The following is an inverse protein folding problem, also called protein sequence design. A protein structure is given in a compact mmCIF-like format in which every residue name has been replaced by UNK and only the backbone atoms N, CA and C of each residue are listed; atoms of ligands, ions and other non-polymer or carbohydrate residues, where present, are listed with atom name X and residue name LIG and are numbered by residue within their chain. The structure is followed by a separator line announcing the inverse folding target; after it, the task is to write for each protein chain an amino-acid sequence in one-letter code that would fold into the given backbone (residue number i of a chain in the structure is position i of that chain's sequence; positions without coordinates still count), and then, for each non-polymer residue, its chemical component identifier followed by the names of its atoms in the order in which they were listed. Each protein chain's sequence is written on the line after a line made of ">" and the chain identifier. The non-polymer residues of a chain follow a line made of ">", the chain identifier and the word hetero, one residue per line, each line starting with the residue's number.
data_IF_670139030176
#
_entry.id   IF_670139030176
#
_cell.length_a   1.000
_cell.length_b   1.000
_cell.length_c   1.000
_cell.angle_alpha   90.00
_cell.angle_beta   90.00
_cell.angle_gamma   90.00
#
_symmetry.space_group_name_H-M   'P 1'
#
loop_
_entity.id
_entity.type
_entity.pdbx_description
1 polymer ?
#
# COMPACT_ATOMS: atom_id res chain seq x y z
N UNK A 1 11.55 75.01 15.30
CA UNK A 1 10.94 74.28 14.46
C UNK A 1 11.47 73.17 13.61
N UNK A 2 11.80 72.11 13.55
CA UNK A 2 12.15 71.55 12.28
C UNK A 2 13.72 70.84 13.31
N UNK A 3 13.57 69.60 13.88
CA UNK A 3 15.25 68.53 13.92
C UNK A 3 14.42 67.18 14.62
N UNK A 4 13.38 67.08 15.34
CA UNK A 4 12.85 66.62 16.28
C UNK A 4 11.77 65.47 15.53
N UNK A 5 11.46 65.09 14.06
CA UNK A 5 10.58 64.23 13.45
C UNK A 5 11.61 63.36 12.94
N UNK A 6 12.45 63.35 12.40
CA UNK A 6 13.20 62.37 11.90
C UNK A 6 13.77 60.97 12.70
N UNK A 7 13.96 61.23 13.91
CA UNK A 7 14.33 59.95 14.90
C UNK A 7 13.51 58.63 15.40
N UNK A 8 12.05 59.07 15.02
CA UNK A 8 10.71 58.41 15.58
C UNK A 8 10.21 57.28 13.79
N UNK A 9 10.80 57.54 12.99
CA UNK A 9 10.37 56.54 11.63
C UNK A 9 11.93 55.81 11.10
N UNK A 10 12.65 55.65 12.41
CA UNK A 10 14.08 54.87 12.04
C UNK A 10 13.75 53.70 12.84
N UNK A 11 13.33 54.17 14.36
CA UNK A 11 13.00 52.72 15.35
C UNK A 11 11.77 51.86 15.15
N UNK A 12 10.98 52.18 13.69
CA UNK A 12 9.75 51.25 13.75
C UNK A 12 10.60 50.19 11.96
N UNK A 13 11.18 50.40 12.13
CA UNK A 13 11.87 50.05 10.60
C UNK A 13 12.67 48.25 10.70
N UNK A 14 12.74 48.09 12.58
CA UNK A 14 13.56 46.99 13.17
C UNK A 14 12.72 46.13 13.45
N UNK A 15 11.02 45.88 13.91
CA UNK A 15 10.76 44.81 13.74
C UNK A 15 10.04 44.27 12.56
N UNK A 16 10.87 44.26 11.75
CA UNK A 16 10.66 43.36 10.51
C UNK A 16 10.98 41.75 10.63
N UNK A 17 10.17 40.95 11.49
CA UNK A 17 10.11 39.12 11.29
C UNK A 17 11.64 38.67 11.71
N UNK A 18 11.96 38.50 12.72
CA UNK A 18 12.78 36.90 13.34
C UNK A 18 11.44 35.94 13.36
N UNK A 19 10.98 35.79 11.83
CA UNK A 19 10.12 34.61 11.62
C UNK A 19 11.45 33.45 11.89
N UNK A 20 11.68 33.17 13.10
CA UNK A 20 12.21 31.52 12.62
C UNK A 20 11.15 30.94 12.77
N UNK A 21 10.70 30.66 11.90
CA UNK A 21 9.55 28.94 12.24
C UNK A 21 10.62 27.89 12.89
N UNK A 22 10.37 27.82 14.48
CA UNK A 22 10.96 26.89 15.23
C UNK A 22 10.70 25.67 14.34
N UNK A 23 11.41 24.75 13.61
CA UNK A 23 11.41 23.06 13.30
C UNK A 23 10.02 22.83 14.17
N UNK A 24 8.70 22.74 13.59
CA UNK A 24 7.59 21.87 14.58
C UNK A 24 8.51 20.98 13.51
N UNK A 25 8.97 20.11 14.62
CA UNK A 25 9.44 18.97 15.16
C UNK A 25 7.86 18.01 14.88
N UNK A 26 6.95 18.11 13.92
CA UNK A 26 5.81 17.20 13.82
C UNK A 26 6.09 15.97 13.69
N UNK A 27 5.86 15.22 14.82
CA UNK A 27 6.12 13.81 15.12
C UNK A 27 4.90 13.48 13.89
N UNK A 28 5.89 12.50 12.56
CA UNK A 28 4.48 12.37 11.68
C UNK A 28 4.36 10.26 11.77
N UNK A 29 3.59 10.42 11.81
CA UNK A 29 3.32 8.64 12.59
C UNK A 29 3.18 7.96 11.19
N UNK A 30 3.83 7.46 10.13
CA UNK A 30 3.68 6.74 8.71
C UNK A 30 3.53 5.92 8.71
N UNK A 31 2.76 5.39 7.96
CA UNK A 31 2.63 4.18 7.29
C UNK A 31 3.62 3.13 7.24
N UNK A 32 4.12 1.98 7.79
CA UNK A 32 5.29 1.11 7.09
C UNK A 32 5.66 1.14 5.41
N UNK A 33 6.41 1.75 4.75
CA UNK A 33 6.42 1.34 3.87
C UNK A 33 7.89 1.96 3.24
N UNK A 34 7.94 1.68 1.83
CA UNK A 34 9.60 1.83 0.53
C UNK A 34 9.06 2.46 -0.50
N UNK A 35 9.67 2.92 -1.05
CA UNK A 35 9.24 3.33 -2.39
C UNK A 35 10.40 3.11 -3.23
N UNK A 36 10.22 2.25 -3.97
CA UNK A 36 11.46 1.80 -5.11
C UNK A 36 10.83 1.31 -6.39
N UNK A 37 11.66 2.06 -7.19
CA UNK A 37 11.19 1.87 -8.90
C UNK A 37 9.88 2.00 -9.31
N UNK A 38 9.26 3.13 -8.88
CA UNK A 38 8.05 3.91 -8.65
C UNK A 38 7.07 3.36 -8.35
N UNK A 39 7.47 2.31 -7.36
CA UNK A 39 5.99 1.50 -6.83
C UNK A 39 6.51 1.66 -5.72
N UNK A 40 5.27 1.84 -4.40
CA UNK A 40 4.95 2.43 -3.50
C UNK A 40 4.50 0.91 -2.55
N UNK A 41 5.95 0.11 -1.62
CA UNK A 41 5.33 -1.04 -0.61
C UNK A 41 5.41 -0.79 0.46
N UNK A 42 4.22 -1.08 1.04
CA UNK A 42 3.26 -1.29 2.37
C UNK A 42 3.99 -2.48 2.97
N UNK A 43 4.37 -2.63 4.45
CA UNK A 43 4.54 -3.66 4.96
C UNK A 43 3.36 -4.84 5.20
N UNK A 44 3.24 -5.79 4.77
CA UNK A 44 2.35 -6.86 4.83
C UNK A 44 2.83 -7.66 6.49
N UNK A 45 1.56 -6.58 6.94
CA UNK A 45 1.52 -7.05 8.68
C UNK A 45 1.73 -8.60 9.14
N UNK A 46 0.71 -9.54 8.54
CA UNK A 46 0.08 -10.72 8.63
C UNK A 46 1.27 -11.37 7.91
N UNK A 47 2.01 -11.53 7.01
CA UNK A 47 2.80 -12.18 6.29
C UNK A 47 4.46 -11.82 7.59
N UNK A 48 4.06 -10.87 7.68
CA UNK A 48 5.62 -10.26 9.13
C UNK A 48 5.29 -10.77 10.38
N UNK A 49 4.37 -11.52 10.98
CA UNK A 49 3.57 -12.06 11.89
C UNK A 49 3.79 -13.35 12.18
N UNK A 50 4.11 -14.25 11.22
CA UNK A 50 4.58 -15.65 10.35
C UNK A 50 5.93 -15.68 11.25
N UNK A 51 6.74 -14.48 11.07
CA UNK A 51 8.17 -14.60 11.69
C UNK A 51 9.14 -15.82 11.19
N UNK A 52 8.74 -16.10 9.93
CA UNK A 52 9.42 -16.83 9.18
C UNK A 52 10.81 -16.28 8.27
N UNK A 53 11.98 -17.31 8.18
CA UNK A 53 13.12 -16.44 7.15
C UNK A 53 12.72 -16.78 5.75
N UNK A 54 12.23 -15.87 5.07
CA UNK A 54 12.06 -15.35 3.79
C UNK A 54 13.31 -15.30 2.91
N UNK A 55 12.95 -16.59 1.94
CA UNK A 55 14.32 -16.83 0.71
C UNK A 55 14.49 -15.61 -0.34
N UNK A 56 15.85 -15.01 -0.33
CA UNK A 56 15.65 -14.05 -1.39
C UNK A 56 16.13 -14.42 -2.83
N UNK A 57 16.12 -13.53 -3.81
CA UNK A 57 16.76 -13.89 -5.12
C UNK A 57 17.85 -12.96 -5.30
N UNK A 58 18.02 -11.94 -4.71
CA UNK A 58 18.66 -10.96 -5.03
C UNK A 58 18.68 -9.68 -4.66
N UNK A 59 19.75 -8.60 -4.72
CA UNK A 59 19.68 -7.21 -4.05
C UNK A 59 19.11 -6.58 -5.37
N UNK A 60 18.06 -6.11 -5.09
CA UNK A 60 17.26 -5.16 -6.17
C UNK A 60 17.13 -3.64 -6.26
N UNK A 61 17.98 -2.82 -4.85
CA UNK A 61 17.73 -2.21 -4.08
C UNK A 61 18.53 -1.39 -2.94
N UNK A 62 18.42 -0.33 -2.44
CA UNK A 62 18.88 0.30 -1.13
C UNK A 62 18.11 1.29 -0.78
N UNK A 63 17.67 1.30 0.74
CA UNK A 63 17.03 2.52 1.03
C UNK A 63 18.40 3.86 1.33
N UNK A 64 17.44 5.39 0.53
CA UNK A 64 18.95 6.21 0.59
C UNK A 64 18.05 7.42 1.71
N UNK A 65 17.17 7.11 2.39
CA UNK A 65 16.04 7.86 3.09
C UNK A 65 15.36 7.36 4.32
N UNK A 66 15.66 7.24 5.17
CA UNK A 66 14.49 6.87 6.69
C UNK A 66 13.68 8.50 6.77
N UNK A 67 12.52 8.44 6.33
CA UNK A 67 11.36 9.46 6.77
C UNK A 67 11.20 10.06 8.70
N UNK A 68 11.21 8.60 8.81
CA UNK A 68 10.53 8.79 10.53
C UNK A 68 11.52 9.67 10.78
N UNK A 69 11.52 10.76 11.89
CA UNK A 69 11.99 11.62 12.71
C UNK A 69 12.94 12.22 11.66
N UNK A 70 13.00 12.51 10.09
CA UNK A 70 13.36 13.29 9.63
C UNK A 70 12.98 14.10 8.79
N UNK A 71 11.59 13.66 8.25
CA UNK A 71 11.04 13.98 7.19
C UNK A 71 9.67 14.91 7.59
N UNK A 72 9.93 16.35 6.91
CA UNK A 72 9.00 17.02 7.32
C UNK A 72 7.11 16.83 6.18
N UNK A 73 6.08 17.32 6.70
CA UNK A 73 5.02 17.27 6.26
C UNK A 73 4.89 17.75 5.37
N UNK A 74 5.62 18.46 4.25
CA UNK A 74 5.87 18.65 2.89
C UNK A 74 6.39 17.99 2.34
N UNK A 75 7.37 16.45 2.64
CA UNK A 75 8.19 15.71 2.13
C UNK A 75 7.56 14.80 1.10
N UNK A 76 7.43 14.96 -0.26
CA UNK A 76 7.28 14.18 -1.16
C UNK A 76 7.70 12.70 -1.37
N UNK A 77 7.39 11.64 -1.04
CA UNK A 77 7.96 10.62 -1.18
C UNK A 77 8.33 10.13 -2.72
N UNK A 78 10.05 9.79 -2.55
CA UNK A 78 10.54 9.28 -3.50
C UNK A 78 11.25 8.11 -3.41
N UNK A 79 12.02 7.34 -4.84
CA UNK A 79 12.79 6.49 -5.00
C UNK A 79 13.99 6.34 -4.02
N UNK A 80 14.01 5.05 -2.97
CA UNK A 80 15.40 5.23 -2.01
C UNK A 80 14.39 5.63 -0.57
N UNK A 81 13.20 6.17 -0.80
CA UNK A 81 12.80 6.47 0.76
C UNK A 81 11.94 5.33 1.16
N UNK A 82 12.29 5.21 2.68
CA UNK A 82 11.28 4.98 3.69
C UNK A 82 10.91 5.00 5.07
N UNK A 83 9.35 4.55 5.31
CA UNK A 83 8.97 5.52 6.25
C UNK A 83 9.90 5.11 7.87
N UNK A 84 10.34 3.77 7.65
CA UNK A 84 11.02 3.50 9.17
C UNK A 84 12.50 2.59 8.77
N UNK A 85 12.68 2.09 7.93
CA UNK A 85 14.18 1.46 7.62
C UNK A 85 15.35 2.45 7.53
N UNK A 86 16.32 1.97 8.16
CA UNK A 86 17.36 2.60 8.19
C UNK A 86 17.57 3.07 6.53
N UNK A 87 18.49 4.28 6.62
CA UNK A 87 19.51 4.60 5.34
C UNK A 87 20.64 3.32 5.13
N UNK A 88 20.82 2.86 3.97
CA UNK A 88 21.75 1.80 3.54
C UNK A 88 20.99 0.48 4.02
N UNK A 89 19.69 0.51 4.25
CA UNK A 89 19.14 -0.64 4.56
C UNK A 89 18.65 -1.63 2.88
N UNK A 90 19.07 -2.85 2.73
CA UNK A 90 19.39 -3.57 1.66
C UNK A 90 17.54 -3.95 1.34
N UNK A 91 17.30 -4.11 0.23
CA UNK A 91 15.93 -4.52 -0.51
C UNK A 91 16.19 -5.52 -1.75
N UNK A 92 15.89 -6.87 -1.25
CA UNK A 92 15.99 -7.94 -1.57
C UNK A 92 14.66 -8.76 -2.85
N UNK A 93 14.59 -8.45 -3.73
CA UNK A 93 13.65 -10.07 -4.22
C UNK A 93 13.67 -11.18 -3.57
N UNK A 94 11.93 -11.40 -2.99
CA UNK A 94 11.58 -12.86 -2.95
C UNK A 94 12.00 -13.40 -3.54
N UNK A 95 12.66 -14.96 -3.42
CA UNK A 95 12.46 -15.73 -4.38
C UNK A 95 11.28 -16.32 -4.64
N UNK A 96 10.76 -16.64 -5.77
CA UNK A 96 9.61 -17.14 -7.03
C UNK A 96 8.55 -16.07 -6.82
N UNK A 97 9.05 -14.72 -6.98
CA UNK A 97 8.29 -13.74 -6.82
C UNK A 97 8.50 -12.59 -7.68
N UNK A 98 8.13 -11.52 -8.85
CA UNK A 98 8.45 -10.64 -9.12
C UNK A 98 8.85 -9.54 -8.37
N UNK A 99 9.86 -8.89 -8.30
CA UNK A 99 10.05 -7.62 -7.11
C UNK A 99 9.11 -6.47 -7.50
N UNK A 100 8.49 -6.35 -8.55
CA UNK A 100 6.92 -5.49 -8.82
C UNK A 100 6.39 -6.01 -7.72
N UNK A 101 5.64 -6.94 -7.06
CA UNK A 101 4.77 -7.31 -6.42
C UNK A 101 5.17 -7.14 -5.16
N UNK A 102 6.33 -8.21 -4.46
CA UNK A 102 6.96 -7.84 -3.25
C UNK A 102 8.34 -8.03 -2.81
N UNK A 103 8.72 -7.20 -2.21
CA UNK A 103 10.03 -7.43 -1.72
C UNK A 103 10.45 -7.71 -0.17
N UNK A 104 11.67 -8.04 0.12
CA UNK A 104 12.16 -7.89 1.05
C UNK A 104 12.91 -7.04 1.87
N UNK A 105 13.12 -6.24 2.74
CA UNK A 105 14.16 -5.69 3.46
C UNK A 105 13.78 -5.81 4.98
N UNK A 106 15.08 -5.68 5.65
CA UNK A 106 15.25 -6.13 7.58
C UNK A 106 14.40 -7.53 7.89
N UNK A 107 14.31 -8.29 7.31
CA UNK A 107 13.69 -9.74 7.12
C UNK A 107 12.69 -9.89 7.12
N UNK A 108 11.83 -8.28 6.85
CA UNK A 108 10.48 -8.38 6.95
C UNK A 108 9.77 -8.33 5.06
N UNK A 109 8.79 -8.50 5.21
CA UNK A 109 8.05 -8.62 3.35
C UNK A 109 7.36 -7.39 2.79
N UNK A 110 7.29 -6.58 2.19
CA UNK A 110 6.84 -5.44 1.78
C UNK A 110 6.37 -5.84 0.07
N UNK A 111 4.87 -5.47 0.15
CA UNK A 111 4.05 -5.77 -0.89
C UNK A 111 3.60 -4.47 -1.72
N UNK A 112 3.46 -4.11 -2.93
CA UNK A 112 2.85 -3.18 -3.47
C UNK A 112 1.48 -3.02 -3.33
N UNK A 113 1.32 -1.53 -2.49
CA UNK A 113 -0.03 -0.73 -2.76
C UNK A 113 0.07 -0.16 -3.91
N UNK A 114 1.03 1.02 -4.38
CA UNK A 114 1.21 1.95 -5.62
C UNK A 114 1.96 1.53 -6.19
N UNK A 115 1.62 1.84 -7.56
CA UNK A 115 2.14 1.66 -8.86
C UNK A 115 2.12 2.77 -9.89
N UNK A 116 2.77 3.35 -10.55
CA UNK A 116 2.91 4.42 -11.45
C UNK A 116 2.91 3.75 -12.76
N UNK A 117 2.88 2.74 -12.58
CA UNK A 117 3.03 2.04 -14.34
C UNK A 117 2.39 0.82 -14.14
N UNK A 118 1.66 0.69 -13.42
CA UNK A 118 0.41 -0.78 -13.56
C UNK A 118 -0.04 -0.54 -15.06
N UNK A 119 -0.75 -1.11 -15.37
CA UNK A 119 -1.78 -0.62 -16.62
C UNK A 119 -2.87 -1.94 -16.13
N UNK A 120 -2.46 -3.20 -15.18
CA UNK A 120 -3.81 -4.36 -14.65
C UNK A 120 -3.43 -3.87 -13.06
N UNK A 121 -4.75 -5.22 -12.71
CA UNK A 121 -4.80 -5.37 -11.15
C UNK A 121 -3.95 -6.22 -11.10
N UNK A 122 -3.25 -7.68 -12.15
CA UNK A 122 -2.46 -8.36 -12.52
C UNK A 122 -1.04 -7.77 -11.59
N UNK A 123 -0.97 -6.39 -12.75
CA UNK A 123 0.49 -5.74 -12.13
C UNK A 123 0.55 -5.54 -10.59
N UNK A 124 -0.18 -5.76 -9.39
CA UNK A 124 -0.18 -5.48 -8.17
C UNK A 124 -0.28 -7.06 -7.74
N UNK A 125 -0.41 -8.36 -8.74
CA UNK A 125 -0.68 -9.40 -7.85
C UNK A 125 0.53 -10.64 -9.27
N UNK A 126 1.67 -10.63 -8.17
CA UNK A 126 2.57 -12.17 -8.96
C UNK A 126 1.72 -13.03 -8.58
N UNK A 127 0.27 -13.21 -8.70
CA UNK A 127 -0.70 -14.94 -8.16
C UNK A 127 -0.83 -15.82 -9.09
N UNK A 128 -0.57 -15.60 -10.32
CA UNK A 128 -0.83 -17.12 -11.59
C UNK A 128 -0.13 -17.81 -11.52
N UNK A 129 -1.15 -19.03 -11.29
CA UNK A 129 -0.40 -20.06 -10.99
C UNK A 129 0.32 -20.45 -9.46
N UNK A 130 -0.19 -20.16 -8.64
CA UNK A 130 0.72 -19.12 -7.04
C UNK A 130 -0.82 -19.89 -5.90
N UNK A 131 -1.95 -19.84 -6.85
CA UNK A 131 -3.13 -19.62 -5.80
C UNK A 131 -3.43 -20.70 -4.86
N UNK A 132 -3.80 -20.62 -4.06
CA UNK A 132 -3.98 -22.29 -2.80
C UNK A 132 -5.78 -22.67 -3.29
N UNK A 133 -6.06 -20.91 -2.38
CA UNK A 133 -7.77 -20.59 -2.08
C UNK A 133 -8.05 -19.34 -2.01
N UNK A 134 -9.15 -19.16 -2.29
CA UNK A 134 -9.83 -17.89 -2.02
C UNK A 134 -11.12 -17.91 -0.54
N UNK A 135 -10.39 -17.00 0.24
CA UNK A 135 -11.36 -16.76 1.42
C UNK A 135 -12.30 -15.69 1.76
N UNK A 136 -13.22 -15.37 2.65
CA UNK A 136 -14.01 -14.59 2.54
C UNK A 136 -13.69 -14.29 4.36
N UNK A 137 -13.40 -13.05 4.25
CA UNK A 137 -13.00 -12.60 5.75
C UNK A 137 -13.81 -11.90 6.60
N UNK A 138 -14.31 -11.56 7.67
CA UNK A 138 -14.63 -10.56 8.44
C UNK A 138 -14.07 -9.19 8.64
N UNK A 139 -14.91 -8.15 8.06
CA UNK A 139 -15.09 -6.74 8.31
C UNK A 139 -13.97 -6.77 9.47
N UNK A 140 -15.04 -6.94 10.50
CA UNK A 140 -14.71 -6.60 11.73
C UNK A 140 -13.25 -6.94 12.20
N UNK A 141 -12.56 -8.14 11.98
CA UNK A 141 -11.26 -8.90 12.98
C UNK A 141 -10.81 -9.59 11.91
N UNK A 142 -10.85 -9.78 10.51
CA UNK A 142 -10.44 -10.65 9.32
C UNK A 142 -10.50 -12.09 9.91
N UNK A 143 -11.07 -12.47 10.45
CA UNK A 143 -11.39 -13.70 10.72
C UNK A 143 -12.07 -14.23 9.85
N UNK A 144 -11.61 -15.72 9.23
CA UNK A 144 -12.14 -16.61 8.42
C UNK A 144 -13.81 -17.04 8.27
N UNK A 145 -14.37 -16.18 7.41
CA UNK A 145 -16.09 -16.49 7.70
C UNK A 145 -16.29 -17.67 6.46
N UNK A 146 -15.67 -17.81 5.20
CA UNK A 146 -15.53 -19.16 4.49
C UNK A 146 -15.02 -18.78 3.31
N UNK A 147 -14.98 -19.90 2.05
CA UNK A 147 -14.27 -20.46 1.47
C UNK A 147 -14.75 -20.25 -0.25
N UNK A 148 -14.13 -19.98 -1.16
CA UNK A 148 -14.48 -20.29 -2.92
C UNK A 148 -15.05 -20.97 -3.39
N UNK A 149 -15.50 -21.59 -3.82
CA UNK A 149 -15.42 -22.61 -4.31
C UNK A 149 -14.35 -22.84 -5.44
N UNK A 150 -13.54 -23.62 -5.94
CA UNK A 150 -12.79 -24.05 -6.48
C UNK A 150 -12.87 -23.50 -8.10
N UNK A 151 -14.00 -23.38 -8.67
CA UNK A 151 -14.72 -22.85 -9.75
C UNK A 151 -14.73 -21.70 -9.87
N UNK A 152 -15.31 -20.59 -9.13
CA UNK A 152 -14.83 -19.18 -8.39
C UNK A 152 -13.96 -19.08 -8.14
N UNK A 153 -13.26 -19.33 -7.38
CA UNK A 153 -11.93 -18.96 -6.84
C UNK A 153 -10.98 -18.93 -8.57
N UNK A 154 -10.54 -19.84 -9.46
CA UNK A 154 -10.29 -19.92 -10.89
C UNK A 154 -10.64 -18.69 -11.49
N UNK A 155 -12.46 -18.71 -11.57
CA UNK A 155 -12.72 -17.80 -12.44
C UNK A 155 -12.46 -15.97 -12.24
N UNK A 156 -12.10 -15.75 -10.63
CA UNK A 156 -12.03 -14.72 -10.26
C UNK A 156 -10.43 -14.35 -10.53
N UNK A 157 -9.75 -15.44 -10.02
CA UNK A 157 -8.03 -14.85 -10.54
C UNK A 157 -8.25 -14.90 -11.80
N UNK A 158 -8.69 -15.36 -13.12
CA UNK A 158 -8.50 -15.01 -14.49
C UNK A 158 -8.75 -14.25 -14.64
N UNK A 159 -10.28 -13.65 -14.14
CA UNK A 159 -10.43 -12.07 -14.03
C UNK A 159 -9.30 -11.04 -13.74
N UNK A 160 -9.52 -10.92 -12.49
CA UNK A 160 -8.66 -10.32 -11.61
C UNK A 160 -7.32 -9.96 -11.99
N UNK A 161 -6.16 -10.94 -12.86
CA UNK A 161 -5.12 -10.69 -13.26
C UNK A 161 -4.96 -9.50 -14.64
N UNK A 162 -5.97 -9.62 -15.38
CA UNK A 162 -5.75 -8.86 -16.61
C UNK A 162 -7.32 -7.43 -16.44
N UNK A 163 -7.90 -7.56 -15.32
CA UNK A 163 -8.44 -6.35 -15.14
C UNK A 163 -8.30 -5.17 -15.01
N UNK A 164 -8.80 -4.38 -15.86
CA UNK A 164 -7.68 -3.20 -16.05
C UNK A 164 -7.88 -2.11 -15.05
N UNK A 165 -6.43 -1.84 -14.52
CA UNK A 165 -6.02 -0.69 -13.22
C UNK A 165 -6.74 0.85 -13.72
N UNK A 166 -7.74 1.55 -13.02
CA UNK A 166 -7.80 2.62 -12.70
C UNK A 166 -7.42 3.64 -11.86
N UNK A 167 -6.30 4.31 -12.21
CA UNK A 167 -5.98 4.67 -10.31
C UNK A 167 -6.87 5.89 -10.13
N UNK A 168 -7.56 6.46 -10.16
CA UNK A 168 -8.19 7.91 -10.23
C UNK A 168 -9.76 7.11 -9.29
N UNK A 169 -10.07 6.04 -9.91
CA UNK A 169 -10.95 5.08 -9.08
C UNK A 169 -10.79 4.40 -7.85
N UNK A 170 -11.64 4.91 -7.01
CA UNK A 170 -11.83 4.41 -5.24
C UNK A 170 -13.56 4.41 -4.99
N UNK A 171 -13.73 3.54 -4.26
CA UNK A 171 -14.57 3.63 -3.23
C UNK A 171 -14.50 3.25 -1.92
N UNK A 172 -14.68 4.58 -1.27
CA UNK A 172 -14.88 4.91 0.10
C UNK A 172 -15.87 4.93 1.08
N UNK A 173 -16.90 4.30 0.32
CA UNK A 173 -18.19 3.97 1.48
C UNK A 173 -19.12 2.74 0.69
N UNK A 174 -19.90 2.59 1.45
CA UNK A 174 -20.64 0.90 1.50
C UNK A 174 -20.03 -0.19 1.88
N UNK A 175 -20.80 -1.29 1.67
CA UNK A 175 -20.53 -2.16 2.55
C UNK A 175 -18.80 -3.34 1.62
N UNK A 176 -17.92 -3.44 2.30
CA UNK A 176 -17.00 -4.14 2.03
C UNK A 176 -16.65 -5.75 2.54
N UNK A 177 -16.72 -6.19 1.38
CA UNK A 177 -16.40 -7.24 1.26
C UNK A 177 -14.14 -7.98 1.41
N UNK A 178 -14.34 -8.44 2.63
CA UNK A 178 -12.83 -8.79 2.38
C UNK A 178 -12.23 -10.15 2.31
N UNK A 179 -11.57 -10.54 1.34
CA UNK A 179 -10.92 -11.91 0.50
C UNK A 179 -9.64 -11.85 0.56
N UNK A 180 -9.24 -13.47 1.24
CA UNK A 180 -7.70 -13.06 1.32
C UNK A 180 -7.38 -14.44 -0.20
N UNK A 181 -6.49 -14.19 -0.77
CA UNK A 181 -5.89 -14.84 -1.97
C UNK A 181 -4.52 -15.85 -0.72
N UNK A 182 -4.79 -16.98 -0.73
CA UNK A 182 -3.86 -18.01 0.22
C UNK A 182 -2.54 -18.53 -1.20
N UNK A 183 -2.03 -18.41 -0.82
CA UNK A 183 -0.92 -18.64 -1.69
C UNK A 183 -0.18 -19.99 -1.70
N UNK A 184 -0.05 -21.47 -2.32
CA UNK A 184 1.00 -22.64 -2.25
C UNK A 184 1.95 -22.55 -0.82
N UNK A 185 2.69 -21.21 -1.08
CA UNK A 185 3.97 -20.73 -0.30
C UNK A 185 3.49 -20.68 1.28
N UNK A 186 1.95 -20.62 1.52
CA UNK A 186 1.38 -20.17 3.07
C UNK A 186 1.70 -18.73 3.18
N UNK A 187 1.69 -17.99 2.39
CA UNK A 187 1.43 -16.91 2.38
C UNK A 187 0.00 -15.97 1.75
N UNK A 188 -0.29 -15.13 2.18
CA UNK A 188 -2.02 -14.54 1.53
C UNK A 188 -1.58 -13.21 1.34
N UNK A 189 -2.36 -12.79 0.28
CA UNK A 189 -2.49 -11.31 0.21
C UNK A 189 -3.48 -10.84 0.34
N UNK A 190 -4.07 -10.18 0.61
CA UNK A 190 -5.86 -9.38 1.07
C UNK A 190 -6.26 -8.19 -0.26
N UNK A 191 -7.46 -8.62 -0.53
CA UNK A 191 -8.24 -7.72 -1.76
C UNK A 191 -9.49 -7.36 -0.71
N UNK A 192 -10.09 -6.39 -1.29
CA UNK A 192 -11.63 -5.88 -0.69
C UNK A 192 -12.60 -5.49 -2.14
N UNK A 193 -14.02 -5.86 -1.70
CA UNK A 193 -14.91 -5.72 -2.63
C UNK A 193 -15.83 -5.10 -2.62
N UNK A 194 -16.35 -4.09 -3.03
CA UNK A 194 -17.33 -3.30 -2.80
C UNK A 194 -18.81 -3.59 -4.12
N UNK A 195 -19.60 -4.37 -3.06
CA UNK A 195 -20.70 -4.77 -3.89
C UNK A 195 -21.78 -3.98 -4.79
N UNK A 196 -21.59 -2.54 -4.34
CA UNK A 196 -22.70 -1.86 -4.54
C UNK A 196 -22.35 -1.09 -5.82
N UNK A 197 -20.69 -0.76 -5.97
CA UNK A 197 -19.66 -0.22 -7.15
C UNK A 197 -19.40 -0.83 -7.79
N UNK A 198 -19.20 -2.56 -7.78
CA UNK A 198 -18.29 -3.23 -8.61
C UNK A 198 -16.89 -3.07 -8.43
N UNK A 199 -15.81 -2.06 -7.31
CA UNK A 199 -15.10 -1.69 -7.27
C UNK A 199 -14.29 -2.80 -6.24
N UNK A 200 -12.70 -3.51 -7.25
CA UNK A 200 -12.11 -4.09 -6.17
C UNK A 200 -10.98 -3.53 -5.81
N UNK A 201 -10.33 -3.40 -5.17
CA UNK A 201 -9.18 -2.92 -4.69
C UNK A 201 -7.81 -2.73 -5.74
N UNK A 202 -6.92 -1.91 -5.37
CA UNK A 202 -5.66 -1.51 -7.08
C UNK A 202 -6.63 -0.87 -8.00
N UNK A 203 -7.59 0.01 -7.74
CA UNK A 203 -8.33 0.26 -9.16
C UNK A 203 -8.95 -0.47 -10.00
N UNK A 204 -9.43 -1.88 -9.50
CA UNK A 204 -9.92 -2.36 -10.39
C UNK A 204 -11.65 -2.45 -10.34
N UNK A 205 -12.69 -2.74 -11.71
CA UNK A 205 -13.86 -2.79 -11.50
C UNK A 205 -14.64 -4.40 -11.75
N UNK A 206 -15.07 -5.16 -11.28
CA UNK A 206 -15.63 -6.44 -11.51
C UNK A 206 -16.19 -5.98 -12.95
N UNK A 207 -15.71 -6.93 -13.36
CA UNK A 207 -17.31 -7.75 -14.93
C UNK A 207 -18.46 -8.58 -14.19
N UNK A 208 -19.58 -8.34 -14.81
CA UNK A 208 -20.72 -8.79 -14.59
C UNK A 208 -20.94 -10.13 -14.02
N UNK A 209 -20.11 -10.79 -14.59
CA UNK A 209 -19.27 -12.32 -13.90
C UNK A 209 -18.71 -12.62 -12.56
N UNK A 210 -17.70 -11.64 -12.81
CA UNK A 210 -17.67 -11.33 -11.32
C UNK A 210 -18.01 -11.09 -10.29
N UNK A 211 -18.97 -10.01 -10.44
CA UNK A 211 -20.29 -9.56 -9.60
C UNK A 211 -21.37 -10.92 -9.29
N UNK A 212 -21.25 -11.91 -10.14
CA UNK A 212 -22.20 -12.87 -9.70
C UNK A 212 -21.52 -13.77 -8.99
N UNK A 213 -20.33 -14.19 -9.04
CA UNK A 213 -19.62 -14.97 -8.31
C UNK A 213 -19.54 -14.27 -6.84
N UNK A 214 -19.27 -13.33 -6.49
CA UNK A 214 -18.97 -12.63 -5.19
C UNK A 214 -20.45 -12.63 -4.72
N UNK A 215 -21.86 -12.58 -5.53
CA UNK A 215 -23.09 -12.56 -4.73
C UNK A 215 -23.45 -14.21 -5.07
N UNK A 216 -22.79 -15.07 -5.09
CA UNK A 216 -23.33 -16.35 -5.07
C UNK A 216 -22.48 -16.75 -3.71
N UNK A 217 -21.27 -16.46 -3.52
CA UNK A 217 -20.08 -16.50 -2.48
C UNK A 217 -20.46 -16.14 -1.19
N UNK A 218 -20.65 -14.70 -1.20
CA UNK A 218 -20.99 -13.77 -0.03
C UNK A 218 -22.58 -14.62 0.47
N UNK A 219 -23.59 -14.96 -0.48
CA UNK A 219 -24.61 -15.23 -0.50
C UNK A 219 -24.98 -16.55 0.34
N UNK A 220 -23.88 -17.61 0.69
CA UNK A 220 -24.03 -18.88 1.00
C UNK A 220 -23.32 -18.68 2.62
N UNK A 221 -23.15 -17.19 2.96
CA UNK A 221 -22.48 -17.38 4.37
C UNK A 221 -22.89 -16.32 5.03
N UNK A 222 -24.09 -15.91 4.32
CA UNK A 222 -25.06 -14.37 5.26
C UNK A 222 -23.69 -13.78 5.49
N UNK A 223 -23.25 -13.28 5.12
CA UNK A 223 -21.83 -12.33 5.29
C UNK A 223 -22.50 -10.48 5.22
#
# INVERSE_FOLDING_TARGET
>A
MRKRTLLFSILLLLTACSFNPSPQNTIIDWVDFVKWNDTTYGANYEMNELNKDWETAGEVGEVKYRLDGHAGTNHQTKNGDAAYLSKGTKLFAMKGYDPAFRIIADGKVYEVTESDTAETVGDFLDIEGKVQRVILQSEQDLSFIGEFTDEHAEQLIEELVVMPYEPERRATEGKRVFFGIELVDGTMTRSVYWPETGYVNYGGVASEEVKEIFEAEIGEYDY
#
